data_IF_658482642941
#
_entry.id   IF_658482642941
#
_cell.length_a   1.000
_cell.length_b   1.000
_cell.length_c   1.000
_cell.angle_alpha   90.00
_cell.angle_beta   90.00
_cell.angle_gamma   90.00
#
_symmetry.space_group_name_H-M   'P 1'
#
loop_
_entity.id
_entity.type
_entity.pdbx_description
1 polymer ?
#
# COMPACT_ATOMS: atom_id res chain seq x y z
N UNK A 1 -8.88 -36.50 -17.04
CA UNK A 1 -8.17 -37.11 -16.12
C UNK A 1 -6.70 -36.66 -16.03
N UNK A 2 -6.55 -35.74 -15.96
CA UNK A 2 -6.69 -34.42 -14.17
C UNK A 2 -7.46 -33.73 -14.19
N UNK A 3 -8.84 -33.56 -13.51
CA UNK A 3 -9.62 -32.26 -13.18
C UNK A 3 -9.33 -32.14 -11.75
N UNK A 4 -8.83 -32.80 -10.95
CA UNK A 4 -8.97 -32.09 -8.92
C UNK A 4 -8.05 -30.88 -8.84
N UNK A 5 -8.87 -29.89 -10.07
CA UNK A 5 -7.82 -28.62 -9.66
C UNK A 5 -8.62 -27.90 -8.88
N UNK A 6 -8.43 -27.60 -7.10
CA UNK A 6 -9.21 -26.88 -6.55
C UNK A 6 -8.89 -25.62 -7.14
N UNK A 7 -9.69 -24.78 -6.86
CA UNK A 7 -9.84 -23.29 -7.50
C UNK A 7 -8.94 -22.41 -7.37
N UNK A 8 -8.38 -21.85 -8.17
CA UNK A 8 -7.38 -21.15 -7.37
C UNK A 8 -7.97 -19.78 -7.04
N UNK A 9 -6.89 -19.39 -5.84
CA UNK A 9 -6.74 -18.07 -5.29
C UNK A 9 -6.34 -17.12 -5.30
N UNK A 10 -6.74 -16.04 -6.02
CA UNK A 10 -5.53 -14.90 -6.43
C UNK A 10 -5.18 -14.62 -4.87
N UNK A 11 -3.32 -13.98 -5.32
CA UNK A 11 -3.06 -13.64 -4.14
C UNK A 11 -3.24 -14.59 -2.55
N UNK A 12 -2.71 -16.01 -3.57
CA UNK A 12 -2.87 -16.61 -1.98
C UNK A 12 -2.53 -16.91 -0.70
N UNK A 13 -1.47 -16.24 -0.66
CA UNK A 13 -0.13 -15.45 0.59
C UNK A 13 -1.31 -14.41 1.41
N UNK A 14 -1.82 -13.68 0.61
CA UNK A 14 -2.71 -12.74 1.53
C UNK A 14 -4.20 -13.20 1.95
N UNK A 15 -4.44 -14.57 1.12
CA UNK A 15 -5.84 -15.36 1.24
C UNK A 15 -5.16 -16.63 2.50
N UNK A 16 -4.13 -16.97 2.75
CA UNK A 16 -3.66 -17.92 3.97
C UNK A 16 -3.25 -17.20 5.25
N UNK A 17 -4.10 -17.97 6.06
CA UNK A 17 -3.92 -17.49 7.66
C UNK A 17 -3.07 -17.99 8.60
N UNK A 18 -2.11 -16.99 8.75
CA UNK A 18 -0.95 -17.60 9.43
C UNK A 18 -0.19 -16.76 10.68
N UNK A 19 0.73 -17.49 11.45
CA UNK A 19 0.92 -16.56 12.65
C UNK A 19 2.24 -15.62 12.26
N UNK A 20 2.29 -14.33 12.38
CA UNK A 20 3.72 -13.27 12.40
C UNK A 20 4.90 -13.99 12.51
N UNK A 21 5.86 -14.05 12.00
CA UNK A 21 7.18 -14.87 12.22
C UNK A 21 7.08 -16.22 11.30
N UNK A 22 6.08 -16.89 10.73
CA UNK A 22 5.61 -18.30 10.04
C UNK A 22 5.82 -18.01 8.37
N UNK A 23 5.60 -16.90 7.89
CA UNK A 23 5.52 -16.99 6.63
C UNK A 23 6.20 -17.96 5.51
N UNK A 24 7.54 -18.26 5.84
CA UNK A 24 7.71 -19.22 4.61
C UNK A 24 6.85 -20.72 5.01
N UNK A 25 7.05 -20.91 6.06
CA UNK A 25 5.81 -21.96 6.57
C UNK A 25 4.69 -22.15 6.09
N UNK A 26 3.65 -21.08 6.08
CA UNK A 26 2.55 -20.93 5.12
C UNK A 26 2.76 -20.89 3.96
N UNK A 27 3.98 -20.41 3.17
CA UNK A 27 4.33 -20.86 1.81
C UNK A 27 4.46 -21.86 1.53
N UNK A 28 5.17 -22.88 1.64
CA UNK A 28 5.71 -23.93 1.67
C UNK A 28 4.14 -25.24 2.36
N UNK A 29 3.21 -24.79 2.94
CA UNK A 29 1.46 -25.31 3.06
C UNK A 29 0.90 -25.35 1.91
N UNK A 30 1.34 -24.46 1.17
CA UNK A 30 0.15 -23.97 -0.34
C UNK A 30 0.45 -25.39 -0.94
N UNK A 31 0.06 -26.22 -1.33
CA UNK A 31 -0.13 -27.35 -2.15
C UNK A 31 0.33 -27.63 -3.31
N UNK A 32 -0.79 -26.35 -4.22
CA UNK A 32 -0.73 -26.12 -5.79
C UNK A 32 0.31 -25.62 -6.28
N UNK A 33 1.11 -26.22 -7.07
CA UNK A 33 2.87 -25.24 -6.91
C UNK A 33 2.60 -23.43 -7.44
N UNK A 34 1.49 -23.85 -8.19
CA UNK A 34 1.50 -22.44 -9.19
C UNK A 34 1.37 -21.28 -8.42
N UNK A 35 0.15 -21.91 -7.63
CA UNK A 35 -0.19 -20.92 -6.24
C UNK A 35 0.57 -20.68 -5.35
N UNK A 36 1.83 -21.86 -5.10
CA UNK A 36 2.97 -21.90 -3.70
C UNK A 36 4.12 -20.46 -4.76
N UNK A 37 4.30 -20.87 -6.00
CA UNK A 37 5.11 -19.72 -6.39
C UNK A 37 4.53 -18.50 -6.49
N UNK A 38 3.46 -18.04 -6.56
CA UNK A 38 2.36 -17.14 -6.46
C UNK A 38 2.56 -16.52 -5.39
N UNK A 39 2.59 -17.17 -3.96
CA UNK A 39 2.58 -16.78 -2.32
C UNK A 39 4.15 -16.45 -2.74
N UNK A 40 4.98 -17.25 -3.00
CA UNK A 40 6.73 -17.17 -2.88
C UNK A 40 6.89 -15.59 -3.26
N UNK A 41 6.25 -14.91 -4.41
CA UNK A 41 6.68 -13.80 -4.87
C UNK A 41 6.50 -12.76 -4.14
N UNK A 42 4.54 -13.37 -3.42
CA UNK A 42 3.86 -12.01 -2.95
C UNK A 42 5.10 -12.08 -1.35
N UNK A 43 5.41 -12.87 -0.86
CA UNK A 43 6.09 -12.98 0.29
C UNK A 43 7.41 -12.17 0.41
N UNK A 44 7.67 -12.18 -1.12
CA UNK A 44 9.66 -11.59 -1.60
C UNK A 44 9.25 -10.07 -1.91
N UNK A 45 7.73 -9.79 -2.63
CA UNK A 45 7.57 -8.60 -3.07
C UNK A 45 7.10 -7.71 -1.67
N UNK A 46 6.21 -7.97 -0.61
CA UNK A 46 6.29 -7.87 0.60
C UNK A 46 7.40 -7.59 1.33
N UNK A 47 8.15 -8.31 1.48
CA UNK A 47 9.32 -8.05 2.50
C UNK A 47 10.51 -7.35 1.72
N UNK A 48 10.43 -6.56 0.35
CA UNK A 48 11.34 -5.60 -0.10
C UNK A 48 11.91 -6.12 -1.26
N UNK A 49 11.77 -7.32 -1.98
CA UNK A 49 12.58 -8.00 -3.14
C UNK A 49 12.00 -7.70 -4.20
N UNK A 50 12.47 -6.60 -4.45
CA UNK A 50 10.82 -6.32 -5.73
C UNK A 50 11.70 -7.27 -6.99
N UNK A 51 12.95 -6.76 -7.21
CA UNK A 51 13.46 -8.09 -8.30
C UNK A 51 13.57 -9.17 -8.27
N UNK A 52 13.03 -10.61 -7.36
CA UNK A 52 13.02 -11.42 -7.01
C UNK A 52 11.28 -11.43 -7.12
N UNK A 53 10.48 -10.79 -6.67
CA UNK A 53 9.55 -11.03 -6.58
C UNK A 53 8.83 -11.05 -8.26
N UNK A 54 10.01 -9.68 -8.98
CA UNK A 54 9.10 -9.69 -10.12
C UNK A 54 9.80 -10.76 -11.01
N UNK A 55 10.83 -11.42 -10.79
CA UNK A 55 11.50 -12.54 -11.59
C UNK A 55 10.22 -14.16 -11.58
N UNK A 56 9.94 -14.34 -10.03
CA UNK A 56 9.13 -15.24 -9.55
C UNK A 56 7.84 -15.01 -10.19
N UNK A 57 6.79 -14.16 -10.09
CA UNK A 57 5.93 -14.06 -10.65
C UNK A 57 5.72 -13.68 -12.54
N UNK A 58 6.84 -12.86 -13.02
CA UNK A 58 6.93 -12.69 -14.39
C UNK A 58 6.05 -14.16 -15.39
N UNK A 59 6.65 -15.59 -15.17
CA UNK A 59 6.09 -16.42 -16.08
C UNK A 59 4.41 -16.25 -16.23
N UNK A 60 3.82 -15.95 -14.90
CA UNK A 60 2.23 -15.88 -15.36
C UNK A 60 1.61 -14.83 -15.41
N UNK A 61 2.41 -13.72 -15.95
CA UNK A 61 1.59 -12.92 -16.81
C UNK A 61 0.59 -13.05 -17.72
N UNK A 62 0.64 -14.31 -18.80
CA UNK A 62 -0.11 -14.31 -19.40
C UNK A 62 -0.98 -15.63 -19.49
N UNK A 63 -1.13 -15.96 -18.16
CA UNK A 63 -1.50 -17.06 -17.46
C UNK A 63 -2.63 -17.59 -18.10
N UNK A 64 -4.03 -18.10 -18.48
CA UNK A 64 -4.68 -18.41 -18.83
C UNK A 64 -5.88 -18.48 -17.19
N UNK A 65 -5.39 -19.00 -16.15
CA UNK A 65 -6.02 -18.59 -14.95
C UNK A 65 -5.80 -17.88 -14.74
N UNK A 66 -7.39 -16.70 -14.27
CA UNK A 66 -7.43 -15.80 -13.86
C UNK A 66 -6.58 -15.33 -12.52
N UNK A 67 -6.86 -16.33 -11.58
CA UNK A 67 -6.29 -16.16 -10.26
C UNK A 67 -4.49 -15.72 -10.29
N UNK A 68 -3.77 -16.99 -11.18
CA UNK A 68 -2.38 -16.46 -11.15
C UNK A 68 -2.44 -15.37 -12.08
N UNK A 69 -2.96 -14.78 -13.38
CA UNK A 69 -2.71 -13.70 -13.51
C UNK A 69 -2.78 -12.17 -13.29
N UNK A 70 -3.96 -12.15 -12.50
CA UNK A 70 -4.25 -10.82 -11.45
C UNK A 70 -3.06 -10.75 -10.48
N UNK A 71 -2.57 -11.99 -9.99
CA UNK A 71 -1.49 -12.21 -9.16
C UNK A 71 -0.38 -11.48 -9.50
N UNK A 72 0.15 -12.03 -10.73
CA UNK A 72 1.27 -11.55 -11.22
C UNK A 72 1.66 -10.18 -11.59
N UNK A 73 0.56 -9.80 -12.04
CA UNK A 73 0.04 -8.36 -13.34
C UNK A 73 0.48 -7.08 -12.11
N UNK A 74 -0.34 -7.57 -10.13
CA UNK A 74 -0.23 -6.53 -9.32
C UNK A 74 1.03 -6.99 -8.91
N UNK A 75 1.61 -7.55 -8.92
CA UNK A 75 3.16 -8.14 -8.16
C UNK A 75 4.13 -7.35 -9.10
N UNK A 76 4.08 -7.95 -10.66
CA UNK A 76 5.11 -7.29 -11.22
C UNK A 76 4.89 -5.92 -11.77
N UNK A 77 3.56 -5.45 -11.54
CA UNK A 77 3.22 -4.23 -11.82
C UNK A 77 3.78 -3.11 -10.68
N UNK A 78 3.89 -3.24 -9.42
CA UNK A 78 3.81 -2.58 -8.37
C UNK A 78 6.07 -2.79 -8.09
N UNK A 79 6.31 -3.88 -7.97
CA UNK A 79 7.51 -4.26 -8.00
C UNK A 79 8.28 -3.40 -8.93
N UNK A 80 7.46 -3.22 -9.96
CA UNK A 80 8.70 -2.65 -11.22
C UNK A 80 8.84 -0.41 -11.22
N UNK A 81 7.48 -0.60 -10.13
CA UNK A 81 7.69 0.80 -9.64
C UNK A 81 9.07 0.96 -8.74
N UNK A 82 9.24 -0.08 -7.87
CA UNK A 82 10.22 0.26 -7.34
C UNK A 82 11.68 0.05 -7.48
N UNK A 83 11.79 -0.93 -9.66
CA UNK A 83 12.52 -0.92 -10.06
C UNK A 83 12.81 -0.38 -10.95
N UNK A 84 11.96 0.77 -11.18
CA UNK A 84 12.32 2.08 -12.10
C UNK A 84 11.82 2.04 -13.54
N UNK A 85 11.26 0.20 -13.71
CA UNK A 85 10.77 -0.29 -15.01
C UNK A 85 9.03 0.45 -15.62
N UNK A 86 9.06 1.21 -15.78
CA UNK A 86 7.31 2.42 -16.09
C UNK A 86 6.87 1.64 -16.89
N UNK A 87 7.13 1.11 -18.46
CA UNK A 87 6.87 0.81 -19.20
C UNK A 87 6.59 -0.57 -18.91
N UNK A 88 6.91 -1.63 -18.06
CA UNK A 88 6.85 -2.93 -17.77
C UNK A 88 5.07 -2.84 -16.29
N UNK A 89 5.72 -1.60 -15.38
CA UNK A 89 4.51 -1.15 -14.54
C UNK A 89 3.05 -0.94 -15.50
N UNK A 90 3.22 -0.42 -16.63
CA UNK A 90 2.35 0.27 -17.42
C UNK A 90 1.76 -1.29 -18.00
N UNK A 91 2.05 -1.41 -18.38
CA UNK A 91 1.66 -3.19 -18.91
C UNK A 91 0.97 -4.14 -18.19
N UNK A 92 1.75 -4.31 -17.12
CA UNK A 92 1.18 -5.10 -15.52
C UNK A 92 -0.31 -4.37 -15.40
N UNK A 93 -0.48 -2.82 -15.14
CA UNK A 93 -1.73 -2.49 -15.17
C UNK A 93 -2.45 -2.69 -16.13
N UNK A 94 -2.13 -2.66 -17.24
CA UNK A 94 -3.05 -2.82 -18.64
C UNK A 94 -3.71 -4.01 -18.21
N UNK A 95 -2.82 -5.16 -18.47
CA UNK A 95 -3.62 -6.30 -17.88
C UNK A 95 -3.97 -6.56 -16.76
N UNK A 96 -4.11 -5.76 -15.65
CA UNK A 96 -5.50 -5.90 -14.54
C UNK A 96 -6.54 -5.40 -15.01
N UNK A 97 -6.27 -4.21 -15.74
CA UNK A 97 -7.85 -3.44 -16.38
C UNK A 97 -8.47 -4.31 -17.65
N UNK A 98 -8.00 -5.15 -18.76
CA UNK A 98 -8.36 -5.55 -19.42
C UNK A 98 -9.56 -6.48 -19.14
N UNK A 99 -11.06 -6.52 -19.19
CA UNK A 99 -11.89 -6.60 -19.27
C UNK A 99 -12.15 -8.58 -19.39
N UNK A 100 -12.58 -9.15 -18.03
CA UNK A 100 -12.92 -10.61 -18.30
C UNK A 100 -13.65 -10.83 -19.27
N UNK A 101 -13.99 -11.66 -20.35
CA UNK A 101 -15.17 -12.29 -20.81
C UNK A 101 -16.56 -12.61 -20.24
N UNK A 102 -18.02 -11.69 -20.93
CA UNK A 102 -18.92 -11.66 -20.16
C UNK A 102 -19.22 -13.80 -19.45
N UNK A 103 -18.95 -14.11 -19.46
CA UNK A 103 -19.36 -15.34 -19.11
C UNK A 103 -18.37 -16.06 -17.76
N UNK A 104 -17.81 -14.97 -16.96
CA UNK A 104 -17.11 -15.53 -15.65
C UNK A 104 -18.33 -15.54 -14.24
N UNK A 105 -17.46 -16.27 -13.69
CA UNK A 105 -18.04 -16.80 -12.23
C UNK A 105 -18.36 -15.27 -11.47
N UNK A 106 -19.62 -15.10 -10.24
CA UNK A 106 -19.53 -13.60 -9.76
C UNK A 106 -18.19 -13.55 -8.77
N UNK A 107 -17.19 -14.60 -8.21
CA UNK A 107 -16.04 -14.47 -7.94
C UNK A 107 -15.19 -13.89 -8.66
N UNK A 108 -15.17 -14.27 -9.80
CA UNK A 108 -14.03 -13.82 -10.78
C UNK A 108 -14.30 -12.36 -11.22
N UNK A 109 -15.69 -11.80 -11.08
CA UNK A 109 -15.91 -10.72 -11.51
C UNK A 109 -15.30 -9.67 -10.43
N UNK A 110 -15.91 -9.99 -8.85
CA UNK A 110 -15.61 -9.88 -7.52
C UNK A 110 -14.39 -9.43 -7.56
N UNK A 111 -12.66 -10.18 -8.17
CA UNK A 111 -11.69 -10.00 -8.20
C UNK A 111 -11.40 -9.24 -9.29
N UNK A 112 -11.58 -8.99 -10.20
CA UNK A 112 -11.62 -7.89 -11.37
C UNK A 112 -11.80 -6.95 -10.63
N UNK A 113 -12.66 -6.20 -10.16
CA UNK A 113 -13.54 -5.08 -9.93
C UNK A 113 -12.32 -4.76 -8.73
N UNK A 114 -12.37 -5.52 -7.72
CA UNK A 114 -11.32 -5.59 -6.47
C UNK A 114 -9.46 -4.93 -7.40
N UNK A 115 -9.32 -6.08 -8.07
CA UNK A 115 -7.84 -6.15 -8.61
C UNK A 115 -7.42 -4.31 -9.42
N UNK A 116 -8.38 -4.36 -10.36
CA UNK A 116 -8.48 -2.91 -10.91
C UNK A 116 -8.87 -1.42 -10.05
N UNK A 117 -9.39 -1.55 -9.12
CA UNK A 117 -9.78 -0.25 -7.78
C UNK A 117 -8.63 -0.32 -6.55
N UNK A 118 -7.77 -1.58 -6.88
CA UNK A 118 -6.35 -1.76 -6.01
C UNK A 118 -5.56 -1.09 -6.88
N UNK A 119 -5.66 -1.21 -8.06
CA UNK A 119 -4.35 -0.45 -9.13
C UNK A 119 -4.51 1.23 -9.26
N UNK A 120 -5.97 1.39 -9.36
CA UNK A 120 -6.56 2.53 -9.02
C UNK A 120 -5.61 3.72 -8.01
N UNK A 121 -6.42 2.99 -6.54
CA UNK A 121 -6.46 3.83 -5.55
C UNK A 121 -4.87 3.52 -4.91
N UNK A 122 -4.06 2.57 -5.02
CA UNK A 122 -3.05 2.45 -4.69
C UNK A 122 -1.55 3.59 -5.66
N UNK A 123 -2.18 3.82 -7.08
CA UNK A 123 -1.61 5.11 -7.68
C UNK A 123 -2.58 6.48 -7.49
N UNK A 124 -3.06 6.28 -6.67
CA UNK A 124 -3.96 7.83 -6.28
C UNK A 124 -4.74 8.21 -7.39
N UNK A 125 -4.91 7.34 -8.01
CA UNK A 125 -5.95 7.60 -9.32
C UNK A 125 -7.47 7.58 -8.94
N UNK A 126 -8.14 7.51 -10.01
CA UNK A 126 -9.76 7.43 -9.85
C UNK A 126 -9.74 5.88 -10.31
N UNK A 127 -10.44 5.13 -9.54
CA UNK A 127 -11.28 3.98 -9.80
C UNK A 127 -12.72 4.18 -11.19
N UNK A 128 -12.14 3.18 -12.10
CA UNK A 128 -13.52 2.83 -13.07
C UNK A 128 -14.43 2.81 -12.17
N UNK A 129 -14.98 1.68 -10.96
CA UNK A 129 -15.84 1.20 -10.25
C UNK A 129 -15.90 1.91 -9.14
N UNK A 130 -17.47 2.25 -8.74
CA UNK A 130 -17.80 2.40 -7.83
C UNK A 130 -18.00 1.33 -6.45
N UNK A 131 -18.02 2.09 -5.01
CA UNK A 131 -18.01 0.75 -4.24
C UNK A 131 -19.62 0.59 -4.17
N UNK A 132 -20.31 0.77 -4.70
CA UNK A 132 -21.60 -0.12 -4.66
C UNK A 132 -22.15 -0.93 -5.77
N UNK A 133 -21.04 -1.12 -7.37
CA UNK A 133 -20.43 -1.85 -8.05
C UNK A 133 -19.81 -2.98 -7.26
N UNK A 134 -18.93 -2.68 -6.19
CA UNK A 134 -18.73 -3.78 -5.72
C UNK A 134 -18.87 -4.50 -4.36
N UNK A 135 -19.80 -3.60 -3.81
CA UNK A 135 -20.52 -4.14 -2.56
C UNK A 135 -21.33 -5.63 -2.35
N UNK A 136 -22.17 -5.71 -3.39
CA UNK A 136 -22.55 -6.57 -3.30
C UNK A 136 -21.93 -8.43 -4.05
N UNK A 137 -21.05 -7.75 -4.59
CA UNK A 137 -19.91 -8.70 -4.99
C UNK A 137 -18.36 -9.33 -3.95
N UNK A 138 -18.48 -8.31 -3.02
CA UNK A 138 -17.17 -9.05 -1.61
C UNK A 138 -17.58 -9.91 -1.08
N UNK A 139 -18.87 -10.30 -0.90
CA UNK A 139 -19.13 -11.38 -0.21
C UNK A 139 -18.70 -13.10 -1.15
N UNK A 140 -18.22 -13.09 -1.99
CA UNK A 140 -17.88 -14.17 -3.31
C UNK A 140 -16.36 -14.03 -3.16
N UNK A 141 -15.20 -13.32 -2.33
CA UNK A 141 -14.16 -12.96 -2.17
C UNK A 141 -13.56 -13.97 -0.87
N UNK A 142 -12.57 -14.64 -1.04
CA UNK A 142 -11.97 -15.13 0.24
C UNK A 142 -11.54 -14.31 1.36
N UNK A 143 -11.34 -14.59 2.36
CA UNK A 143 -11.64 -14.00 3.55
C UNK A 143 -10.40 -12.57 3.60
N UNK A 144 -9.20 -13.26 3.63
CA UNK A 144 -8.10 -12.36 3.16
C UNK A 144 -8.07 -11.14 1.89
N UNK A 145 -8.80 -11.40 0.55
CA UNK A 145 -8.94 -10.22 -0.11
C UNK A 145 -10.53 -9.86 0.47
N UNK A 146 -11.37 -10.19 1.41
CA UNK A 146 -12.26 -8.79 1.55
C UNK A 146 -11.81 -7.82 2.55
N UNK A 147 -10.71 -8.40 3.22
CA UNK A 147 -9.84 -7.55 4.28
C UNK A 147 -8.88 -6.76 3.65
N UNK A 148 -8.42 -7.01 2.65
CA UNK A 148 -8.02 -6.06 1.50
C UNK A 148 -9.01 -5.08 0.34
N UNK A 149 -10.44 -5.28 0.24
CA UNK A 149 -11.09 -4.58 -0.03
C UNK A 149 -11.44 -3.75 0.55
N UNK A 150 -11.45 -4.15 1.66
CA UNK A 150 -11.97 -3.37 2.69
C UNK A 150 -10.78 -2.24 3.05
N UNK A 151 -9.41 -2.32 2.89
CA UNK A 151 -8.48 -1.71 2.81
C UNK A 151 -8.18 -0.82 1.50
N UNK A 152 -8.97 -1.08 0.23
CA UNK A 152 -8.88 -0.52 -0.58
C UNK A 152 -9.93 0.40 -1.00
N UNK A 153 -10.93 -0.27 0.16
CA UNK A 153 -12.46 0.76 0.22
C UNK A 153 -11.91 2.18 1.01
N UNK A 154 -11.32 1.55 2.09
CA UNK A 154 -11.04 2.75 3.10
C UNK A 154 -10.28 3.93 2.44
N UNK A 155 -8.79 3.62 1.53
CA UNK A 155 -8.25 3.73 0.78
C UNK A 155 -8.65 5.17 0.41
N UNK A 156 -9.57 4.60 -0.40
CA UNK A 156 -10.39 5.82 -1.20
C UNK A 156 -11.16 6.69 -0.67
N UNK A 157 -11.72 6.11 0.45
CA UNK A 157 -12.10 7.25 1.67
C UNK A 157 -11.28 8.36 1.87
N UNK A 158 -10.31 7.97 2.48
CA UNK A 158 -9.15 8.34 3.13
C UNK A 158 -8.56 9.66 1.79
N UNK A 159 -8.26 9.40 0.33
CA UNK A 159 -7.99 10.29 -0.65
C UNK A 159 -8.82 10.89 -0.71
N UNK A 160 -10.36 11.47 -0.63
CA UNK A 160 -11.43 11.85 -0.57
C UNK A 160 -11.50 13.03 0.51
N UNK A 161 -11.13 13.01 1.24
CA UNK A 161 -10.85 13.87 2.73
C UNK A 161 -11.93 12.93 3.77
N UNK A 162 -12.45 11.78 3.98
CA UNK A 162 -13.43 11.11 4.60
C UNK A 162 -12.81 10.04 5.54
N UNK A 163 -11.67 10.83 6.38
CA UNK A 163 -10.99 10.23 7.09
C UNK A 163 -11.62 9.14 8.60
N UNK A 164 -12.68 9.59 9.12
CA UNK A 164 -13.60 9.15 9.96
C UNK A 164 -14.79 7.92 9.26
N UNK A 165 -14.56 8.19 8.12
CA UNK A 165 -15.70 6.70 7.55
C UNK A 165 -14.24 5.95 6.58
N UNK A 166 -13.14 6.19 6.53
CA UNK A 166 -12.12 5.61 6.04
C UNK A 166 -11.23 4.40 7.71
N UNK A 167 -11.45 5.35 8.51
CA UNK A 167 -11.36 5.16 10.29
C UNK A 167 -12.43 3.82 10.35
N UNK A 168 -13.45 3.77 10.43
CA UNK A 168 -14.79 3.23 10.83
C UNK A 168 -14.70 1.94 9.51
N UNK A 169 -14.20 1.93 8.33
CA UNK A 169 -14.29 0.90 7.49
C UNK A 169 -13.01 -0.08 8.07
N UNK A 170 -11.67 0.60 8.50
CA UNK A 170 -10.48 -0.18 8.83
C UNK A 170 -10.72 -0.71 10.04
N UNK A 171 -11.25 -0.68 11.10
CA UNK A 171 -11.58 -1.08 11.91
C UNK A 171 -12.57 -2.40 12.16
N UNK A 172 -13.46 -1.62 11.09
CA UNK A 172 -14.25 -2.52 11.67
C UNK A 172 -14.56 -4.03 10.29
N UNK A 173 -13.22 -4.16 9.81
CA UNK A 173 -12.88 -5.40 8.98
C UNK A 173 -11.88 -6.07 10.04
N UNK A 174 -11.15 -5.15 10.51
CA UNK A 174 -9.79 -6.03 12.06
C UNK A 174 -11.43 -6.26 12.79
N UNK A 175 -11.96 -5.66 13.51
CA UNK A 175 -12.80 -6.63 14.35
C UNK A 175 -13.76 -8.04 13.98
N UNK A 176 -14.17 -7.82 12.24
CA UNK A 176 -14.95 -9.21 11.87
C UNK A 176 -14.55 -9.53 11.43
N UNK A 177 -13.30 -10.18 11.52
CA UNK A 177 -12.08 -10.89 11.06
C UNK A 177 -12.25 -12.16 12.00
N UNK A 178 -12.51 -13.50 11.24
CA UNK A 178 -12.35 -14.51 11.64
C UNK A 178 -10.97 -15.42 11.51
N UNK A 179 -10.45 -15.38 10.86
CA UNK A 179 -9.18 -15.73 10.69
C UNK A 179 -7.63 -14.81 10.72
N UNK A 180 -6.56 -14.64 11.34
CA UNK A 180 -5.59 -13.77 11.32
C UNK A 180 -4.60 -13.93 9.97
N UNK A 181 -4.76 -12.77 8.93
CA UNK A 181 -4.16 -12.63 7.91
C UNK A 181 -3.25 -11.63 7.87
N UNK A 182 -1.85 -11.80 7.98
CA UNK A 182 -1.12 -10.89 8.52
C UNK A 182 -0.80 -9.94 7.75
N UNK A 183 -1.05 -9.90 6.52
CA UNK A 183 -0.62 -9.25 5.09
C UNK A 183 -1.81 -8.05 4.82
N UNK A 184 -3.08 -8.76 4.70
CA UNK A 184 -4.32 -8.13 4.57
C UNK A 184 -4.19 -6.91 6.05
N UNK A 185 -4.04 -7.47 7.35
CA UNK A 185 -4.27 -6.69 8.52
C UNK A 185 -3.30 -5.64 8.55
N UNK A 186 -2.15 -5.74 8.08
CA UNK A 186 -1.18 -5.15 7.82
C UNK A 186 -1.99 -3.59 7.13
N UNK A 187 -2.35 -4.02 5.94
CA UNK A 187 -2.79 -3.04 5.35
C UNK A 187 -4.11 -2.06 5.70
N UNK A 188 -4.91 -2.69 6.29
CA UNK A 188 -6.19 -2.01 7.74
C UNK A 188 -4.95 -1.34 8.78
N UNK A 189 -4.26 -1.85 8.96
CA UNK A 189 -3.81 -1.05 10.09
C UNK A 189 -2.71 0.49 9.72
N UNK A 190 -2.32 0.32 8.58
CA UNK A 190 -1.73 1.68 8.17
C UNK A 190 -2.82 2.21 7.92
N UNK A 191 -3.78 1.55 6.78
CA UNK A 191 -4.96 2.86 6.63
C UNK A 191 -5.67 3.52 7.68
N UNK A 192 -5.51 2.43 8.44
CA UNK A 192 -6.20 3.16 10.20
C UNK A 192 -5.16 4.03 11.03
N UNK A 193 -4.21 4.15 10.62
CA UNK A 193 -3.14 5.10 11.30
C UNK A 193 -2.96 6.28 10.44
N UNK A 194 -2.86 5.91 8.69
CA UNK A 194 -3.20 7.21 8.10
C UNK A 194 -4.85 7.97 8.82
N UNK A 195 -5.55 7.39 8.43
CA UNK A 195 -7.24 8.08 8.69
C UNK A 195 -6.77 9.07 10.27
N UNK A 196 -6.30 8.03 11.24
CA UNK A 196 -6.31 8.71 12.92
C UNK A 196 -4.84 9.86 12.72
N UNK A 197 -3.90 10.19 12.07
CA UNK A 197 -3.13 10.80 12.02
C UNK A 197 -3.93 12.15 11.14
N UNK A 198 -4.91 12.36 10.20
CA UNK A 198 -5.45 13.07 9.24
C UNK A 198 -6.59 13.91 10.66
N UNK A 199 -7.34 13.04 11.19
CA UNK A 199 -8.18 13.59 12.83
C UNK A 199 -7.44 13.96 13.89
N UNK A 200 -5.58 14.15 13.72
CA UNK A 200 -5.26 14.40 14.59
C UNK A 200 -4.95 13.66 15.90
N UNK A 201 -5.66 12.44 16.05
CA UNK A 201 -5.33 11.37 16.96
C UNK A 201 -4.15 10.51 16.84
N UNK A 202 -3.19 11.38 17.42
CA UNK A 202 -1.80 10.95 17.38
C UNK A 202 -1.49 9.37 18.21
N UNK A 203 -2.02 9.80 19.56
CA UNK A 203 -1.88 8.17 19.81
C UNK A 203 -2.34 6.93 19.30
N UNK A 204 -3.82 6.74 18.97
CA UNK A 204 -4.69 6.01 18.07
C UNK A 204 -3.95 5.50 16.87
N UNK A 205 -3.57 6.55 16.12
CA UNK A 205 -2.70 6.48 15.17
C UNK A 205 -1.59 5.32 15.08
N UNK A 206 -0.37 5.65 16.19
CA UNK A 206 0.73 5.16 17.30
C UNK A 206 0.28 3.41 17.14
N UNK A 207 -0.84 3.68 18.06
CA UNK A 207 -1.34 2.02 18.39
C UNK A 207 -1.82 1.48 17.19
N UNK A 208 -2.39 1.86 16.49
CA UNK A 208 -2.46 1.00 14.52
C UNK A 208 -1.11 0.87 13.90
N UNK A 209 0.02 1.88 14.34
CA UNK A 209 1.14 1.70 13.35
C UNK A 209 1.87 1.12 14.20
N UNK A 210 1.68 0.56 15.51
CA UNK A 210 2.46 -0.37 16.45
C UNK A 210 2.12 -2.05 16.20
N UNK A 211 0.77 -1.80 15.86
CA UNK A 211 -0.25 -3.39 15.59
C UNK A 211 0.26 -3.64 14.37
N UNK A 212 0.47 -2.68 13.24
CA UNK A 212 1.10 -2.68 11.74
C UNK A 212 2.42 -3.08 11.80
N UNK A 213 3.55 -2.53 12.92
CA UNK A 213 5.05 -3.27 12.93
C UNK A 213 5.13 -4.42 13.61
N UNK A 214 3.97 -4.67 14.54
CA UNK A 214 4.32 -5.51 15.23
C UNK A 214 4.29 -6.98 14.25
N UNK A 215 3.05 -7.28 13.53
CA UNK A 215 2.23 -8.12 12.29
C UNK A 215 3.72 -8.11 11.62
N UNK A 216 4.80 -6.63 10.65
CA UNK A 216 5.48 -6.71 9.74
C UNK A 216 6.72 -7.03 10.38
N UNK A 217 7.05 -6.73 11.48
CA UNK A 217 8.77 -6.95 11.66
C UNK A 217 9.38 -8.44 11.32
N UNK A 218 8.52 -9.60 12.10
CA UNK A 218 9.01 -11.00 12.49
C UNK A 218 9.19 -11.74 11.50
N UNK A 219 8.72 -11.38 9.63
CA UNK A 219 8.72 -12.14 8.92
C UNK A 219 9.32 -10.85 7.87
N UNK A 220 9.63 -9.51 8.34
CA UNK A 220 10.17 -8.27 7.71
C UNK A 220 9.04 -7.68 6.55
N UNK A 221 8.08 -7.77 6.56
CA UNK A 221 7.25 -7.33 5.80
C UNK A 221 6.96 -5.90 5.64
N UNK A 222 8.49 -5.11 4.91
CA UNK A 222 8.38 -4.09 5.58
C UNK A 222 8.47 -2.72 3.84
N UNK A 223 7.80 -3.50 2.62
CA UNK A 223 7.63 -3.00 1.89
C UNK A 223 6.35 -2.09 1.81
N UNK A 224 4.93 -2.02 2.16
CA UNK A 224 3.78 -1.94 2.66
C UNK A 224 4.22 -0.46 3.24
N UNK A 225 5.28 -0.63 4.48
CA UNK A 225 5.21 0.51 5.03
C UNK A 225 6.36 1.55 4.55
N UNK A 226 7.23 1.30 3.41
CA UNK A 226 7.77 2.17 3.25
C UNK A 226 7.09 3.02 1.29
N UNK A 227 5.67 1.84 1.16
CA UNK A 227 5.30 2.74 0.35
C UNK A 227 4.13 3.77 0.39
N UNK A 228 3.91 3.49 1.85
CA UNK A 228 2.78 4.42 2.77
C UNK A 228 3.70 5.14 3.11
N UNK A 229 4.78 5.67 3.08
CA UNK A 229 5.48 6.81 3.93
C UNK A 229 4.78 8.37 4.19
N UNK A 230 4.87 8.76 2.80
CA UNK A 230 3.42 9.78 2.46
C UNK A 230 2.92 10.24 3.22
N UNK A 231 2.04 9.07 3.27
CA UNK A 231 0.60 9.63 4.05
C UNK A 231 0.69 8.87 5.47
N UNK A 232 1.72 8.21 5.91
CA UNK A 232 1.72 7.65 7.46
C UNK A 232 1.99 8.97 8.46
N UNK A 233 2.63 10.35 7.88
CA UNK A 233 3.02 11.69 7.92
C UNK A 233 3.80 11.87 8.85
N UNK A 234 5.38 11.17 9.01
CA UNK A 234 6.10 10.83 10.03
C UNK A 234 6.16 9.74 11.21
N UNK A 235 4.89 9.11 11.18
CA UNK A 235 4.76 7.85 11.93
C UNK A 235 5.73 6.95 11.90
N UNK A 236 6.43 6.70 10.43
CA UNK A 236 7.53 5.78 10.47
C UNK A 236 9.19 6.69 11.46
N UNK A 237 9.13 7.80 11.40
CA UNK A 237 10.06 8.44 11.56
C UNK A 237 10.04 8.62 13.43
N UNK A 238 9.11 8.27 13.75
CA UNK A 238 8.16 8.89 15.15
C UNK A 238 8.63 7.72 15.58
N UNK A 239 7.92 6.19 15.80
CA UNK A 239 7.97 5.20 15.90
C UNK A 239 9.37 4.15 15.79
N UNK A 240 10.12 4.16 14.54
CA UNK A 240 11.23 3.33 14.29
C UNK A 240 12.51 3.81 14.18
N UNK A 241 12.92 5.39 14.12
CA UNK A 241 14.07 5.82 13.52
C UNK A 241 15.04 5.85 14.61
N UNK A 242 14.48 5.86 15.92
CA UNK A 242 15.69 5.85 17.27
C UNK A 242 15.44 3.90 17.56
N UNK A 243 14.36 3.06 17.75
CA UNK A 243 14.09 1.92 18.48
C UNK A 243 14.84 0.94 17.32
N UNK A 244 14.52 1.00 15.75
CA UNK A 244 14.91 0.21 14.69
C UNK A 244 15.70 0.53 13.75
N UNK A 245 17.05 1.60 14.19
CA UNK A 245 17.70 2.06 13.11
C UNK A 245 17.88 1.34 11.78
N UNK A 246 18.33 0.18 11.72
CA UNK A 246 18.16 -0.76 10.47
C UNK A 246 17.15 -0.72 9.72
N UNK A 247 15.89 -1.50 10.45
CA UNK A 247 14.30 -1.53 9.42
C UNK A 247 14.11 -0.17 9.46
N UNK A 248 14.56 0.69 10.07
CA UNK A 248 14.01 2.33 9.31
C UNK A 248 14.82 3.06 7.96
N UNK A 249 16.10 2.59 8.12
CA UNK A 249 17.03 2.21 6.41
C UNK A 249 16.43 2.31 5.88
N UNK A 250 16.27 0.82 5.87
CA UNK A 250 15.68 -0.40 4.82
C UNK A 250 14.32 0.08 4.12
N UNK A 251 13.29 0.51 5.02
CA UNK A 251 11.97 1.39 4.51
C UNK A 251 12.17 2.57 4.17
N UNK A 252 13.04 3.38 4.22
CA UNK A 252 13.53 4.72 3.48
C UNK A 252 14.02 4.36 2.03
N UNK A 253 14.98 3.54 2.05
CA UNK A 253 15.27 3.07 0.66
C UNK A 253 13.92 2.35 -0.13
N UNK A 254 13.24 1.84 0.10
CA UNK A 254 12.06 1.26 -0.34
C UNK A 254 11.02 2.52 -0.61
N UNK A 255 10.92 3.52 0.33
CA UNK A 255 10.29 4.39 0.24
C UNK A 255 10.74 5.85 -1.01
N UNK A 256 12.19 5.70 -1.31
CA UNK A 256 12.89 6.65 -2.56
C UNK A 256 12.86 5.67 -3.83
N UNK A 257 12.95 4.44 -3.86
CA UNK A 257 12.60 3.80 -4.86
C UNK A 257 11.02 3.77 -5.48
N UNK A 258 10.36 3.27 -4.61
CA UNK A 258 8.99 3.09 -4.78
C UNK A 258 8.50 4.54 -5.14
N UNK A 259 8.47 5.99 -4.54
CA UNK A 259 7.89 6.76 -4.80
C UNK A 259 8.31 7.62 -6.26
N UNK A 260 9.63 7.16 -6.67
CA UNK A 260 10.16 7.81 -8.02
C UNK A 260 9.91 7.01 -8.67
N UNK A 261 9.22 5.73 -8.71
CA UNK A 261 8.67 5.17 -9.77
C UNK A 261 6.89 5.05 -9.94
N UNK A 262 6.61 5.54 -8.73
CA UNK A 262 4.74 6.01 -8.88
C UNK A 262 4.72 7.34 -9.02
N UNK A 263 5.47 8.27 -8.97
CA UNK A 263 5.48 9.84 -9.32
C UNK A 263 4.93 9.94 -11.04
N UNK A 264 6.18 8.58 -11.74
CA UNK A 264 6.13 8.54 -12.99
C UNK A 264 5.01 8.12 -13.64
N UNK A 265 4.40 7.53 -12.45
CA UNK A 265 2.68 6.93 -13.50
C UNK A 265 1.63 8.11 -12.95
N UNK A 266 1.83 8.61 -11.56
CA UNK A 266 0.70 9.03 -10.48
C UNK A 266 0.64 10.72 -11.71
N UNK A 267 1.88 11.26 -11.50
CA UNK A 267 2.22 12.83 -12.09
C UNK A 267 1.07 13.41 -13.14
N UNK A 268 1.62 12.52 -14.41
CA UNK A 268 0.97 12.44 -15.44
C UNK A 268 -0.10 11.82 -15.60
N UNK A 269 -0.86 11.19 -15.07
CA UNK A 269 -2.29 10.49 -15.29
C UNK A 269 -3.05 11.39 -14.06
N UNK A 270 -2.76 11.50 -13.22
CA UNK A 270 -3.81 13.01 -12.23
C UNK A 270 -3.93 13.64 -13.22
N UNK A 271 -2.68 14.32 -13.12
CA UNK A 271 -2.11 16.24 -13.35
C UNK A 271 -2.11 16.71 -12.15
N UNK A 272 -1.44 15.81 -10.93
CA UNK A 272 -0.63 16.46 -10.20
C UNK A 272 0.46 16.87 -10.71
N UNK A 273 1.42 17.43 -9.37
CA UNK A 273 2.70 17.56 -9.51
C UNK A 273 3.17 16.97 -8.45
N UNK A 274 3.38 16.28 -7.55
CA UNK A 274 3.73 15.31 -6.45
C UNK A 274 5.04 15.58 -6.70
N UNK A 275 5.76 16.60 -5.65
CA UNK A 275 7.51 16.83 -5.65
C UNK A 275 8.18 15.44 -5.67
N UNK A 276 9.30 16.03 -6.39
CA UNK A 276 10.58 14.72 -6.46
C UNK A 276 12.13 14.61 -5.83
N UNK A 277 12.18 16.47 -5.43
CA UNK A 277 13.57 16.83 -4.77
C UNK A 277 13.87 16.82 -3.48
N UNK A 278 12.33 16.54 -3.01
CA UNK A 278 12.44 16.59 -1.39
C UNK A 278 12.92 15.23 -1.11
N UNK A 279 13.88 15.27 0.48
CA UNK A 279 14.20 13.97 1.01
C UNK A 279 13.12 13.52 1.80
N UNK A 280 13.08 11.97 2.48
CA UNK A 280 11.92 11.66 2.84
C UNK A 280 11.40 12.36 4.37
N UNK A 281 12.11 13.09 5.04
CA UNK A 281 11.86 13.81 6.02
C UNK A 281 11.91 15.54 5.29
N UNK A 282 12.07 15.40 4.99
CA UNK A 282 11.22 17.39 4.16
C UNK A 282 9.99 17.18 3.37
N UNK A 283 9.45 15.84 2.61
CA UNK A 283 8.47 15.79 2.61
C UNK A 283 7.39 15.32 3.85
N UNK A 284 7.88 15.19 4.76
CA UNK A 284 7.34 14.53 6.06
C UNK A 284 6.82 15.49 6.41
N UNK A 285 7.44 16.99 6.98
CA UNK A 285 7.70 17.99 7.79
C UNK A 285 6.57 18.95 6.88
N UNK A 286 6.86 19.23 5.53
CA UNK A 286 5.95 19.92 4.00
C UNK A 286 4.23 19.10 4.28
N UNK A 287 4.20 18.16 4.36
CA UNK A 287 2.99 17.23 4.25
C UNK A 287 2.43 17.95 5.87
N UNK A 288 2.88 17.74 6.72
CA UNK A 288 2.32 18.03 8.11
C UNK A 288 2.42 19.79 7.78
N UNK A 289 3.09 20.19 7.26
CA UNK A 289 2.80 21.76 7.18
C UNK A 289 1.77 21.77 6.66
N UNK A 290 1.54 21.35 5.33
CA UNK A 290 0.13 21.37 4.48
C UNK A 290 -1.09 21.37 5.22
N UNK A 291 -0.99 20.27 6.37
CA UNK A 291 -2.28 19.66 6.76
C UNK A 291 -2.56 20.91 8.04
N UNK A 292 -1.60 21.99 8.33
CA UNK A 292 -1.99 22.94 8.93
C UNK A 292 -1.28 22.65 10.88
N UNK A 293 -0.11 21.89 10.77
CA UNK A 293 0.68 21.76 11.77
C UNK A 293 1.57 22.85 12.43
N UNK A 294 1.37 23.45 13.34
CA UNK A 294 2.17 24.44 13.53
C UNK A 294 4.04 23.47 13.43
N UNK A 295 5.40 24.77 13.35
CA UNK A 295 6.31 24.33 13.32
C UNK A 295 6.84 23.44 14.84
N UNK A 296 5.72 23.84 16.06
CA UNK A 296 5.70 23.22 17.79
C UNK A 296 5.74 21.75 17.70
N UNK A 297 4.61 21.68 16.87
CA UNK A 297 3.72 20.22 16.84
C UNK A 297 4.60 19.61 16.22
N UNK A 298 4.86 19.26 14.72
CA UNK A 298 5.81 19.15 14.08
C UNK A 298 7.01 18.35 14.71
N UNK A 299 7.65 19.78 15.60
CA UNK A 299 9.07 19.34 16.03
C UNK A 299 8.69 18.10 17.22
N UNK A 300 7.43 18.38 18.44
CA UNK A 300 7.22 17.54 19.11
C UNK A 300 6.95 16.01 18.75
N UNK A 301 6.39 16.11 17.21
CA UNK A 301 5.89 15.00 16.45
C UNK A 301 7.00 13.72 16.06
N UNK A 302 8.04 14.97 15.29
CA UNK A 302 9.53 14.14 15.03
C UNK A 302 10.58 13.69 15.66
N UNK A 303 10.22 14.95 17.37
CA UNK A 303 11.37 14.32 18.26
C UNK A 303 12.55 15.66 17.38
N UNK A 304 12.70 16.54 17.28
CA UNK A 304 13.26 17.54 16.86
C UNK A 304 13.18 18.71 17.28
N UNK A 305 14.03 20.11 17.32
CA UNK A 305 13.74 21.29 17.33
C UNK A 305 12.82 22.36 16.79
N UNK A 306 11.96 23.46 16.93
CA UNK A 306 11.12 24.35 15.98
C UNK A 306 12.23 24.82 14.99
N UNK A 307 13.18 25.10 15.81
CA UNK A 307 14.41 25.75 14.41
C UNK A 307 14.47 24.80 13.53
N UNK A 308 14.53 23.51 13.79
CA UNK A 308 15.15 22.22 12.77
C UNK A 308 14.03 22.55 11.65
N UNK A 309 12.73 22.37 12.28
CA UNK A 309 11.90 22.27 11.56
C UNK A 309 11.47 23.97 10.64
N UNK A 310 11.79 25.27 10.95
CA UNK A 310 11.57 26.05 10.19
C UNK A 310 13.12 26.15 9.20
N UNK A 311 13.68 25.32 9.61
CA UNK A 311 15.03 25.24 8.65
C UNK A 311 14.91 24.75 7.52
N UNK A 312 14.22 23.73 7.96
CA UNK A 312 13.92 22.57 6.95
C UNK A 312 12.86 22.51 5.87
N UNK A 313 11.46 23.18 6.36
CA UNK A 313 10.63 24.20 5.35
C UNK A 313 11.38 25.37 4.69
N UNK A 314 12.30 25.91 5.23
CA UNK A 314 12.97 26.87 4.39
C UNK A 314 13.53 26.24 3.21
N UNK A 315 14.09 25.65 3.17
CA UNK A 315 14.31 24.74 2.40
C UNK A 315 13.56 24.20 1.62
N UNK A 316 12.92 23.74 1.62
CA UNK A 316 11.33 22.76 1.31
C UNK A 316 11.35 23.89 0.12
N UNK A 317 10.95 25.20 1.00
CA UNK A 317 9.80 26.54 -0.08
C UNK A 317 11.39 26.60 -1.44
N UNK A 318 12.51 27.01 -0.64
CA UNK A 318 13.57 27.27 -1.77
C UNK A 318 13.60 26.06 -2.87
N UNK A 319 14.06 24.77 -2.70
CA UNK A 319 13.53 23.81 -4.08
C UNK A 319 12.24 23.40 -4.24
N UNK A 320 11.14 24.05 -4.06
CA UNK A 320 10.12 23.77 -4.75
C UNK A 320 9.67 25.34 -5.55
N UNK A 321 10.49 26.35 -4.93
CA UNK A 321 10.83 27.99 -6.07
C UNK A 321 9.13 28.55 -5.30
N UNK A 322 8.54 27.96 -4.13
CA UNK A 322 7.36 28.36 -3.72
C UNK A 322 7.72 29.94 -2.16
N UNK A 323 6.86 30.41 -2.18
CA UNK A 323 6.79 31.07 -1.01
C UNK A 323 6.05 31.25 0.33
N UNK A 324 5.16 30.46 0.23
CA UNK A 324 3.97 30.68 0.95
C UNK A 324 3.57 28.70 1.58
N UNK A 325 3.31 28.51 2.74
CA UNK A 325 2.75 27.37 3.36
C UNK A 325 1.38 27.09 2.58
N UNK A 326 0.67 27.79 1.79
CA UNK A 326 -0.39 27.88 0.74
C UNK A 326 0.07 26.90 -0.53
N UNK A 327 1.00 27.53 -0.99
CA UNK A 327 1.47 27.15 -2.36
C UNK A 327 1.90 25.43 -2.19
N UNK A 328 2.39 25.04 -0.79
CA UNK A 328 2.83 23.39 -0.97
C UNK A 328 2.00 22.52 -1.14
N UNK A 329 0.42 23.22 -1.16
CA UNK A 329 -0.56 21.86 -1.18
C UNK A 329 -0.42 21.84 -2.70
N UNK A 330 0.08 22.71 -3.37
CA UNK A 330 -0.14 21.94 -5.25
C UNK A 330 1.01 20.65 -5.15
N UNK A 331 2.30 20.90 -4.53
CA UNK A 331 2.92 19.60 -4.46
C UNK A 331 2.93 18.52 -3.52
N UNK A 332 2.35 18.58 -2.94
CA UNK A 332 1.50 17.29 -1.69
C UNK A 332 0.80 16.18 -2.25
N UNK A 333 1.01 15.56 -1.35
CA UNK A 333 0.17 14.08 -1.27
C UNK A 333 -1.17 14.78 -1.26
N UNK A 334 -2.20 14.68 -1.36
CA UNK A 334 -3.85 14.68 -0.90
C UNK A 334 -4.07 13.62 0.54
#
# INVERSE_FOLDING_TARGET
MDCDGYPRIPMPLMCTAFVPGQIDAAVAGISDPDSRTIATAEALYFRGQATLAAKTARPYLDATDPALRYSACLICGYASLSLNRIADARRCLAGILDTPTDEESPAVHATHILFVSAASVLLHLPSPYSAEEFYPLAAHLPEGLRLFASYVMAHALYLRGEYGRSLGMAENALIMKQGSYPISELFLHLSASMACMSLKDIDAAKTHFGAAWDTARPDGLIELIGEHHGLLQGLIEACLKSQYPDDFARIIEITYRFSYGWRRIHNPDSGEDVADDLTTTEFTMAILACRGWTNAEIARHMGVSPGTVKNRLSGVYAKLGIGTRAELIAHMLR
#
